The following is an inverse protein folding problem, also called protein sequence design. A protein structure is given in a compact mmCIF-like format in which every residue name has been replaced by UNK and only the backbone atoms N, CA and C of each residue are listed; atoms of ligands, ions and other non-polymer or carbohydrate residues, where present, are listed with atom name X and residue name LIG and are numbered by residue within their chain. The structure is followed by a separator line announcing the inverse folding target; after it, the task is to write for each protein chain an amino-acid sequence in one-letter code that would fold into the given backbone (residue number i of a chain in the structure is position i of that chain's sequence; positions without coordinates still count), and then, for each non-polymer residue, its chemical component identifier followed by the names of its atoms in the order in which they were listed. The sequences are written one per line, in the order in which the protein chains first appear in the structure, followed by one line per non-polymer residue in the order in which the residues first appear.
data_IF_132793839829
#
_entry.id   IF_132793839829
#
_cell.length_a   1.000
_cell.length_b   1.000
_cell.length_c   1.000
_cell.angle_alpha   90.00
_cell.angle_beta   90.00
_cell.angle_gamma   90.00
#
_symmetry.space_group_name_H-M   'P 1'
#
loop_
_entity.id
_entity.type
_entity.pdbx_description
1 polymer ?
#
# COMPACT_ATOMS: atom_id res chain seq x y z
N UNK A 1 -22.07 7.00 -22.50
CA UNK A 1 -22.47 5.47 -22.74
C UNK A 1 -22.11 4.66 -21.94
N UNK A 2 -20.55 4.56 -21.12
CA UNK A 2 -20.30 4.24 -19.83
C UNK A 2 -21.04 4.47 -18.86
N UNK A 3 -21.18 5.42 -18.50
CA UNK A 3 -22.03 5.88 -17.34
C UNK A 3 -23.33 5.55 -17.41
N UNK A 4 -23.77 5.37 -18.49
CA UNK A 4 -25.52 4.78 -18.80
C UNK A 4 -25.65 3.27 -18.71
N UNK A 5 -24.44 2.59 -19.40
CA UNK A 5 -24.21 0.86 -18.95
C UNK A 5 -24.14 0.49 -17.66
N UNK A 6 -23.09 1.84 -16.56
CA UNK A 6 -23.48 1.43 -15.21
C UNK A 6 -24.01 1.63 -14.51
N UNK A 7 -24.63 2.70 -14.68
CA UNK A 7 -26.36 3.11 -14.15
C UNK A 7 -27.61 1.80 -14.38
N UNK A 8 -27.47 1.08 -15.60
CA UNK A 8 -27.97 0.31 -16.16
C UNK A 8 -27.77 -0.79 -14.90
N UNK A 9 -26.67 -1.18 -15.08
CA UNK A 9 -26.38 -2.30 -14.00
C UNK A 9 -27.04 -2.45 -12.67
N UNK A 10 -26.27 -0.98 -11.82
CA UNK A 10 -27.00 -1.04 -10.91
C UNK A 10 -28.33 -0.78 -10.58
N UNK A 11 -29.04 -0.56 -11.52
CA UNK A 11 -30.95 -0.65 -11.64
C UNK A 11 -30.84 -2.07 -11.78
N UNK A 12 -30.77 -2.82 -12.85
CA UNK A 12 -30.49 -4.46 -11.94
C UNK A 12 -30.02 -4.94 -11.22
N UNK A 13 -29.12 -5.04 -10.76
CA UNK A 13 -28.83 -5.56 -9.34
C UNK A 13 -29.57 -5.20 -7.94
N UNK A 14 -30.32 -3.93 -8.17
CA UNK A 14 -30.60 -3.31 -7.43
C UNK A 14 -32.02 -4.16 -7.09
N UNK A 15 -32.58 -3.93 -8.45
CA UNK A 15 -33.82 -4.77 -8.53
C UNK A 15 -34.04 -6.45 -8.03
N UNK A 16 -32.69 -7.45 -8.44
CA UNK A 16 -32.37 -8.29 -8.09
C UNK A 16 -32.27 -8.49 -6.46
N UNK A 17 -31.64 -7.74 -5.89
CA UNK A 17 -31.28 -7.47 -4.34
C UNK A 17 -32.89 -7.38 -3.45
N UNK A 18 -33.69 -6.30 -4.47
CA UNK A 18 -34.60 -6.39 -3.36
C UNK A 18 -35.54 -7.02 -3.89
N UNK A 19 -35.56 -8.05 -4.67
CA UNK A 19 -36.64 -8.92 -5.03
C UNK A 19 -36.22 -10.21 -3.64
N UNK A 20 -34.65 -10.37 -3.57
CA UNK A 20 -34.14 -11.40 -3.13
C UNK A 20 -34.31 -11.34 -1.71
N UNK A 21 -34.11 -9.57 -1.23
CA UNK A 21 -35.04 -9.13 0.49
C UNK A 21 -36.22 -9.68 0.77
N UNK A 22 -37.05 -8.96 -0.24
CA UNK A 22 -38.79 -9.32 0.22
C UNK A 22 -39.12 -11.04 0.11
N UNK A 23 -37.87 -12.06 -0.31
CA UNK A 23 -38.13 -13.53 0.06
C UNK A 23 -38.02 -13.76 1.21
N UNK A 24 -37.26 -12.35 1.72
CA UNK A 24 -36.41 -12.88 3.35
C UNK A 24 -37.03 -12.17 4.54
N UNK A 25 -37.85 -11.21 3.97
CA UNK A 25 -38.34 -10.42 5.01
C UNK A 25 -37.75 -9.10 5.43
N UNK A 26 -36.77 -8.41 4.50
CA UNK A 26 -35.93 -7.85 4.57
C UNK A 26 -36.64 -6.45 3.80
N UNK A 27 -36.54 -5.32 5.13
CA UNK A 27 -37.45 -4.21 4.29
C UNK A 27 -36.97 -3.39 3.39
N UNK A 28 -36.18 -3.44 2.93
CA UNK A 28 -35.01 -2.71 2.02
C UNK A 28 -36.19 -2.86 0.60
N UNK A 29 -36.32 -1.31 -0.39
CA UNK A 29 -36.88 -0.57 -1.22
C UNK A 29 -35.78 -0.57 -2.33
N UNK A 30 -36.32 -0.66 -3.42
CA UNK A 30 -34.99 -0.73 -4.50
C UNK A 30 -34.44 0.24 -5.06
N UNK A 31 -35.08 2.05 -4.13
CA UNK A 31 -34.19 3.36 -4.32
C UNK A 31 -33.05 3.47 -3.22
N UNK A 32 -33.59 2.42 -2.16
CA UNK A 32 -32.41 2.06 -0.62
C UNK A 32 -31.44 1.47 -1.03
N UNK A 33 -31.95 0.36 -1.65
CA UNK A 33 -30.24 -0.60 -2.41
C UNK A 33 -29.82 0.82 -3.35
N UNK A 34 -30.27 0.81 -3.99
CA UNK A 34 -29.59 2.04 -5.12
C UNK A 34 -28.62 2.98 -4.65
N UNK A 35 -29.06 3.39 -3.56
CA UNK A 35 -28.09 4.88 -2.47
C UNK A 35 -27.42 4.06 -1.87
N UNK A 36 -27.14 2.76 -0.89
CA UNK A 36 -26.93 2.11 -0.38
C UNK A 36 -25.14 1.38 -1.46
N UNK A 37 -25.58 1.19 -2.88
CA UNK A 37 -24.86 0.70 -3.82
C UNK A 37 -23.92 1.71 -4.17
N UNK A 38 -24.81 2.83 -4.51
CA UNK A 38 -23.66 4.14 -4.87
C UNK A 38 -22.80 4.60 -3.88
N UNK A 39 -23.14 4.66 -2.61
CA UNK A 39 -22.13 5.23 -1.63
C UNK A 39 -21.09 4.09 -1.32
N UNK A 40 -20.76 3.06 -1.19
CA UNK A 40 -20.41 1.50 -0.97
C UNK A 40 -19.32 1.75 -2.83
N UNK A 41 -20.27 1.71 -3.86
CA UNK A 41 -19.32 1.47 -5.00
C UNK A 41 -18.58 3.29 -5.49
N UNK A 42 -18.85 4.30 -4.92
CA UNK A 42 -18.47 5.59 -4.59
C UNK A 42 -16.94 5.14 -3.80
N UNK A 43 -16.79 4.21 -2.63
CA UNK A 43 -16.27 4.59 -1.45
C UNK A 43 -14.86 3.09 -2.39
N UNK A 44 -15.54 2.37 -2.50
CA UNK A 44 -14.89 0.82 -2.88
C UNK A 44 -14.29 0.60 -4.46
N UNK A 45 -14.50 1.83 -5.30
CA UNK A 45 -13.59 1.87 -6.69
C UNK A 45 -12.78 3.20 -6.82
N UNK A 46 -11.73 3.35 -5.86
CA UNK A 46 -10.98 4.51 -5.76
C UNK A 46 -10.05 4.48 -7.68
N UNK A 47 -10.71 5.25 -8.05
CA UNK A 47 -9.63 6.04 -8.92
C UNK A 47 -8.76 4.91 -9.51
N UNK A 48 -8.36 4.06 -10.22
CA UNK A 48 -7.28 3.68 -10.64
C UNK A 48 -6.18 4.11 -10.93
N UNK A 49 -5.69 4.93 -10.43
CA UNK A 49 -4.63 5.83 -11.38
C UNK A 49 -3.14 5.01 -11.99
N UNK A 50 -3.98 4.85 -13.42
CA UNK A 50 -2.81 4.26 -13.98
C UNK A 50 -1.55 4.60 -14.42
N UNK A 51 -1.66 5.95 -14.01
CA UNK A 51 -0.21 6.80 -14.07
C UNK A 51 0.32 6.75 -12.30
N UNK A 52 1.40 6.60 -12.08
CA UNK A 52 1.88 7.00 -11.33
C UNK A 52 2.56 8.17 -11.15
N UNK A 53 1.80 9.29 -9.69
CA UNK A 53 2.09 10.70 -9.21
C UNK A 53 3.51 10.66 -8.80
N UNK A 54 4.45 11.86 -9.88
CA UNK A 54 5.94 11.93 -9.72
C UNK A 54 6.07 11.97 -8.05
N UNK A 55 5.67 12.66 -7.05
CA UNK A 55 5.75 12.31 -5.75
C UNK A 55 4.31 11.68 -4.74
N UNK A 56 4.82 11.13 -3.68
CA UNK A 56 4.02 9.89 -3.06
C UNK A 56 4.49 10.52 -1.66
N UNK A 57 3.47 10.94 -0.71
CA UNK A 57 3.98 10.80 0.40
C UNK A 57 4.57 8.97 0.91
N UNK A 58 5.14 9.50 2.09
CA UNK A 58 5.92 7.71 2.62
C UNK A 58 5.89 8.12 3.79
N UNK A 59 5.62 6.74 4.64
CA UNK A 59 5.65 6.46 5.59
C UNK A 59 6.80 5.24 5.76
N UNK A 60 7.86 5.54 6.95
CA UNK A 60 9.16 5.06 7.19
C UNK A 60 9.05 3.80 8.42
N UNK A 61 8.48 2.25 7.72
CA UNK A 61 8.31 1.23 9.19
C UNK A 61 9.93 0.47 9.06
N UNK A 62 10.10 0.68 10.56
CA UNK A 62 11.66 0.20 10.65
C UNK A 62 10.99 -1.26 11.07
N UNK A 63 12.11 -2.96 10.55
CA UNK A 63 11.60 -4.08 11.13
C UNK A 63 13.32 -4.52 11.07
N UNK A 64 12.86 -6.11 11.76
CA UNK A 64 14.22 -6.97 11.91
C UNK A 64 13.86 -8.08 10.23
N UNK A 65 15.55 -8.22 9.72
CA UNK A 65 15.45 -9.62 8.53
C UNK A 65 16.57 -9.55 8.87
N UNK A 66 17.11 -11.43 9.39
CA UNK A 66 17.84 -11.83 10.01
C UNK A 66 18.70 -11.53 10.77
N UNK A 67 18.53 -10.65 11.97
CA UNK A 67 19.04 -9.67 13.13
C UNK A 67 19.96 -8.88 12.52
N UNK A 68 19.77 -8.36 11.28
CA UNK A 68 19.78 -6.99 10.14
C UNK A 68 18.41 -5.84 10.54
N UNK A 69 18.71 -4.74 10.67
CA UNK A 69 18.05 -3.79 10.49
C UNK A 69 17.41 -3.10 9.13
N UNK A 70 16.37 -3.33 8.79
CA UNK A 70 15.53 -3.06 7.41
C UNK A 70 14.47 -1.72 8.00
N UNK A 71 14.35 -1.35 6.79
CA UNK A 71 13.74 0.14 6.59
C UNK A 71 12.07 -0.63 5.35
N UNK A 72 11.14 -0.53 5.50
CA UNK A 72 9.86 -0.54 4.65
C UNK A 72 9.79 1.33 4.20
N UNK A 73 9.87 1.49 3.25
CA UNK A 73 9.28 3.39 2.57
C UNK A 73 7.85 2.88 2.08
N UNK A 74 7.38 2.82 2.99
CA UNK A 74 5.41 2.73 1.98
C UNK A 74 4.94 3.97 1.21
N UNK A 75 5.06 4.36 0.32
CA UNK A 75 4.41 5.59 -0.26
C UNK A 75 3.10 5.00 -0.53
N UNK A 76 2.30 6.33 -0.52
CA UNK A 76 1.00 6.49 -0.03
C UNK A 76 -0.07 7.91 -1.08
N UNK A 77 -1.02 6.95 -1.84
CA UNK A 77 -2.00 7.98 -2.84
C UNK A 77 -2.88 8.07 -1.56
N UNK A 78 -3.08 9.03 -1.64
CA UNK A 78 -4.83 9.62 -0.89
C UNK A 78 -4.85 9.15 0.82
N UNK A 79 -3.33 8.58 1.38
CA UNK A 79 -3.33 7.97 2.74
C UNK A 79 -3.30 6.49 2.55
N UNK A 80 -3.49 5.99 0.70
CA UNK A 80 -3.50 4.58 1.20
C UNK A 80 -2.24 4.20 0.34
N UNK A 81 -1.70 2.68 0.60
CA UNK A 81 -0.41 2.14 0.17
C UNK A 81 -0.84 2.03 -1.02
N UNK A 82 0.44 2.82 -1.92
CA UNK A 82 -0.03 2.19 -3.21
C UNK A 82 1.16 1.87 -3.66
N UNK A 83 2.70 1.72 -2.92
CA UNK A 83 3.71 1.23 -3.46
C UNK A 83 4.93 1.01 -2.06
N UNK A 84 5.35 0.00 -2.05
CA UNK A 84 6.55 0.10 -0.84
C UNK A 84 8.03 -0.41 -1.41
N UNK A 85 9.02 -0.27 -0.69
CA UNK A 85 10.69 -0.60 -1.21
C UNK A 85 10.63 -0.80 -0.02
N UNK A 86 11.86 -1.62 0.34
CA UNK A 86 12.44 -2.58 1.45
C UNK A 86 13.73 -2.56 0.87
N UNK A 87 14.85 -2.45 1.71
CA UNK A 87 15.97 -2.16 2.06
C UNK A 87 16.76 -2.29 3.89
N UNK A 88 18.22 -2.75 3.13
CA UNK A 88 19.12 -2.77 4.63
C UNK A 88 19.08 -0.79 5.09
N UNK A 89 19.15 -1.15 6.46
CA UNK A 89 19.80 0.51 7.57
C UNK A 89 20.53 0.32 7.64
N UNK A 90 21.66 0.56 6.60
CA UNK A 90 23.34 0.21 6.77
C UNK A 90 23.80 1.68 5.71
N UNK A 91 24.82 2.09 5.64
CA UNK A 91 25.77 3.15 4.89
C UNK A 91 26.11 2.56 3.67
N UNK A 92 27.02 1.61 3.78
CA UNK A 92 27.41 0.60 2.33
C UNK A 92 26.40 -0.21 1.73
N UNK A 93 25.35 -0.72 1.89
CA UNK A 93 24.68 -1.90 1.36
C UNK A 93 23.14 -1.29 1.63
N UNK A 94 22.52 -0.54 1.77
CA UNK A 94 21.46 -0.05 1.85
C UNK A 94 21.44 1.88 2.31
N UNK A 95 20.74 1.82 3.06
CA UNK A 95 20.16 3.59 3.21
C UNK A 95 20.27 3.60 4.99
N UNK A 96 20.99 4.92 5.43
CA UNK A 96 21.11 5.03 6.94
C UNK A 96 20.07 6.20 7.15
N UNK A 97 18.84 6.26 7.63
CA UNK A 97 17.84 7.51 8.31
C UNK A 97 18.41 7.55 9.31
N UNK A 98 17.98 8.61 9.99
CA UNK A 98 17.53 8.84 11.65
C UNK A 98 16.40 8.21 12.13
N UNK A 99 16.68 7.90 13.11
CA UNK A 99 16.00 7.30 14.21
C UNK A 99 14.61 8.06 14.18
N UNK A 100 14.77 8.99 14.01
CA UNK A 100 13.44 10.76 14.06
C UNK A 100 12.49 10.54 12.63
N UNK A 101 13.09 9.92 11.48
CA UNK A 101 12.30 10.19 10.45
C UNK A 101 11.37 8.77 10.24
N UNK A 102 10.34 8.93 10.34
CA UNK A 102 9.12 8.56 10.47
C UNK A 102 8.22 8.92 9.44
N UNK A 103 8.33 9.54 8.71
CA UNK A 103 7.84 10.44 7.30
C UNK A 103 8.98 10.81 6.23
N UNK A 104 8.29 11.11 5.30
CA UNK A 104 8.90 11.41 4.22
C UNK A 104 7.90 11.21 2.78
N UNK A 105 8.89 11.79 1.89
CA UNK A 105 8.51 11.44 0.30
C UNK A 105 9.10 10.70 -0.61
N UNK A 106 8.58 9.94 -1.37
CA UNK A 106 9.06 8.90 -2.76
C UNK A 106 9.08 9.93 -3.74
N UNK A 107 9.76 10.28 -4.54
CA UNK A 107 10.06 11.26 -5.96
C UNK A 107 10.05 10.24 -6.64
N UNK A 108 9.52 9.98 -8.16
CA UNK A 108 10.14 9.52 -9.00
C UNK A 108 10.36 10.59 -10.13
N UNK A 109 11.66 9.83 -10.19
CA UNK A 109 12.71 11.01 -11.39
C UNK A 109 12.39 10.07 -12.75
N UNK A 110 12.59 10.38 -14.04
CA UNK A 110 13.17 10.63 -14.94
C UNK A 110 13.95 10.49 -15.72
N UNK A 111 15.39 9.79 -16.40
CA UNK A 111 16.44 10.09 -16.77
C UNK A 111 16.25 10.32 -18.29
N UNK A 112 17.23 11.03 -18.65
CA UNK A 112 17.56 11.32 -20.09
C UNK A 112 17.19 10.15 -21.29
N UNK A 113 17.76 9.06 -20.94
CA UNK A 113 17.35 7.55 -21.35
C UNK A 113 16.08 7.35 -21.15
N UNK A 114 15.08 7.80 -20.38
CA UNK A 114 13.56 7.06 -20.19
C UNK A 114 13.80 6.05 -19.03
N UNK A 115 15.40 5.68 -18.44
CA UNK A 115 15.09 5.32 -17.12
C UNK A 115 14.16 5.91 -15.68
N UNK A 116 13.70 5.21 -14.55
CA UNK A 116 13.23 5.58 -13.85
C UNK A 116 14.16 5.48 -12.68
N UNK A 117 14.42 6.68 -11.79
CA UNK A 117 14.60 6.52 -10.69
C UNK A 117 13.71 6.92 -9.68
N UNK A 118 14.11 6.38 -8.22
CA UNK A 118 13.48 6.78 -7.25
C UNK A 118 13.85 7.04 -5.77
N UNK A 119 13.73 8.52 -5.44
CA UNK A 119 14.56 9.20 -4.21
C UNK A 119 13.67 9.20 -2.94
N UNK A 120 14.31 9.08 -2.05
CA UNK A 120 13.76 9.40 -0.47
C UNK A 120 13.68 10.25 0.20
N UNK A 121 12.77 11.40 0.17
CA UNK A 121 13.42 12.74 0.56
C UNK A 121 12.84 12.98 1.50
N UNK A 122 13.24 13.20 3.00
CA UNK A 122 12.56 13.85 4.17
C UNK A 122 13.39 15.05 4.84
N UNK A 123 13.00 15.45 5.90
CA UNK A 123 12.95 16.78 6.75
C UNK A 123 13.79 16.37 7.78
N UNK A 124 14.54 16.62 8.25
CA UNK A 124 15.57 16.21 9.45
C UNK A 124 14.70 17.28 10.77
N UNK A 125 15.20 17.78 11.50
CA UNK A 125 14.50 18.07 13.06
C UNK A 125 14.94 19.31 13.33
N UNK A 126 15.56 19.93 12.57
CA UNK A 126 16.07 21.22 11.99
C UNK A 126 15.02 22.06 10.67
N UNK A 127 14.58 21.06 10.14
CA UNK A 127 13.60 21.68 9.06
C UNK A 127 14.42 21.50 7.60
N UNK A 128 15.44 21.18 7.69
CA UNK A 128 16.19 20.80 6.46
C UNK A 128 16.12 19.44 5.88
N UNK A 129 15.56 19.70 4.26
CA UNK A 129 15.34 18.29 3.36
C UNK A 129 16.85 17.75 3.12
N UNK A 130 16.39 16.70 3.03
CA UNK A 130 17.28 15.63 2.96
C UNK A 130 17.13 14.74 2.12
N UNK A 131 17.59 14.16 0.67
CA UNK A 131 17.44 13.29 -0.14
C UNK A 131 18.21 12.77 -0.46
N UNK A 132 17.95 11.26 -0.42
CA UNK A 132 18.41 9.57 -0.68
C UNK A 132 17.93 9.29 -1.74
N UNK A 133 19.12 9.65 -2.89
CA UNK A 133 18.94 9.09 -4.11
C UNK A 133 19.32 8.14 -4.60
N UNK A 134 18.67 7.55 -5.80
CA UNK A 134 18.65 6.39 -6.50
C UNK A 134 18.71 4.91 -5.04
N UNK A 135 17.33 4.74 -4.99
CA UNK A 135 16.67 3.68 -4.23
C UNK A 135 17.07 2.17 -4.87
N UNK A 136 16.63 2.16 -6.28
CA UNK A 136 17.19 0.96 -6.88
C UNK A 136 18.73 0.46 -6.71
N UNK A 137 19.20 1.48 -7.16
CA UNK A 137 20.89 1.19 -6.50
C UNK A 137 21.28 1.03 -5.48
N UNK A 138 21.04 1.46 -4.10
CA UNK A 138 21.01 0.84 -2.96
C UNK A 138 20.66 -0.21 -2.18
N UNK A 139 19.55 -1.00 -2.78
CA UNK A 139 18.41 -1.65 -2.21
C UNK A 139 18.56 -2.50 -3.04
N UNK A 140 19.09 -4.01 -2.62
CA UNK A 140 19.41 -5.42 -2.80
C UNK A 140 18.25 -5.76 -3.94
N UNK A 141 18.73 -6.43 -5.33
CA UNK A 141 17.37 -6.15 -6.23
C UNK A 141 16.61 -7.57 -6.25
N UNK A 142 17.03 -8.71 -5.27
CA UNK A 142 16.05 -9.50 -5.11
C UNK A 142 14.63 -8.88 -4.21
N UNK A 143 14.93 -8.54 -3.49
CA UNK A 143 14.09 -7.65 -2.28
C UNK A 143 13.36 -6.47 -3.22
N UNK A 144 14.00 -5.98 -3.66
CA UNK A 144 13.45 -5.01 -4.96
C UNK A 144 12.70 -5.12 -5.89
N UNK A 145 12.79 -6.43 -6.30
CA UNK A 145 11.98 -7.19 -7.20
C UNK A 145 11.02 -7.71 -6.54
N UNK A 146 10.58 -7.80 -5.25
CA UNK A 146 9.54 -8.21 -4.71
C UNK A 146 8.48 -7.38 -4.61
N UNK A 147 8.84 -6.04 -3.70
CA UNK A 147 8.77 -4.71 -3.65
C UNK A 147 7.79 -3.97 -4.95
N UNK A 148 8.66 -4.36 -6.11
CA UNK A 148 8.00 -3.76 -7.27
C UNK A 148 6.71 -5.15 -7.51
N UNK A 149 7.00 -6.34 -7.24
CA UNK A 149 5.46 -7.14 -7.54
C UNK A 149 4.54 -6.66 -6.31
N UNK A 150 4.75 -6.17 -4.97
CA UNK A 150 3.67 -6.11 -4.32
C UNK A 150 3.12 -4.67 -4.46
N UNK A 151 4.01 -3.75 -5.25
CA UNK A 151 3.52 -2.29 -5.11
C UNK A 151 3.04 -2.35 -6.42
N UNK A 152 2.69 -3.20 -7.26
CA UNK A 152 1.25 -3.59 -8.69
C UNK A 152 0.41 -4.30 -8.34
N UNK A 153 0.29 -5.12 -7.20
CA UNK A 153 -1.42 -4.77 -6.44
C UNK A 153 -1.63 -4.24 -5.71
N UNK A 154 -0.68 -3.18 -5.13
CA UNK A 154 -1.27 -2.04 -4.67
C UNK A 154 -1.91 -0.97 -5.41
N UNK A 155 -1.25 -0.88 -6.12
CA UNK A 155 -2.03 -0.34 -7.11
C UNK A 155 -3.10 -0.38 -7.95
N UNK A 156 -3.10 -1.36 -8.21
CA UNK A 156 -5.16 -2.15 -8.51
C UNK A 156 -5.89 -2.14 -7.13
N UNK A 157 -5.36 -1.59 -6.23
CA UNK A 157 -6.11 -1.99 -4.97
C UNK A 157 -6.52 -2.86 -4.34
N UNK A 158 -5.65 -3.88 -4.66
CA UNK A 158 -6.20 -5.21 -4.05
C UNK A 158 -6.05 -5.15 -2.13
N UNK A 159 -7.28 -5.44 -1.99
CA UNK A 159 -7.92 -5.42 -0.24
C UNK A 159 -6.51 -5.61 0.91
N UNK A 160 -6.11 -4.91 1.35
CA UNK A 160 -4.61 -5.16 2.42
C UNK A 160 -4.52 -6.83 2.60
N UNK A 161 -5.83 -7.37 3.48
CA UNK A 161 -5.91 -8.55 3.99
C UNK A 161 -5.44 -9.55 2.83
N UNK A 162 -5.70 -9.39 1.57
CA UNK A 162 -5.46 -10.06 0.83
C UNK A 162 -3.99 -10.09 0.04
N UNK A 163 -3.41 -8.90 0.27
CA UNK A 163 -1.84 -8.37 -0.08
C UNK A 163 -1.22 -9.24 1.19
N UNK A 164 -1.61 -9.08 2.13
CA UNK A 164 -0.79 -9.45 3.64
C UNK A 164 -1.05 -11.15 3.45
N UNK A 165 -1.75 -11.51 3.36
CA UNK A 165 -1.69 -12.91 2.86
C UNK A 165 -1.01 -13.79 1.77
N UNK A 166 -1.20 -12.50 0.44
CA UNK A 166 -0.23 -12.93 -0.23
C UNK A 166 1.30 -13.34 0.40
N UNK A 167 1.54 -12.07 0.62
CA UNK A 167 2.72 -12.09 1.21
C UNK A 167 3.34 -13.17 2.35
N UNK A 168 2.62 -13.28 3.06
CA UNK A 168 2.73 -14.49 4.11
C UNK A 168 3.21 -15.82 3.38
N UNK A 169 1.99 -15.90 2.05
CA UNK A 169 2.32 -17.34 1.16
C UNK A 169 3.67 -17.25 0.37
N UNK A 170 4.58 -16.28 0.19
CA UNK A 170 5.93 -16.23 -0.27
C UNK A 170 7.17 -17.04 0.27
N UNK A 171 7.70 -18.21 -0.23
CA UNK A 171 8.77 -18.82 -0.30
C UNK A 171 9.56 -18.71 0.04
N UNK A 172 10.88 -17.89 1.03
CA UNK A 172 11.58 -17.42 0.64
C UNK A 172 12.62 -18.55 1.32
N UNK A 173 14.55 -18.75 0.73
CA UNK A 173 15.16 -19.37 1.04
C UNK A 173 15.74 -19.35 2.29
N UNK A 174 15.50 -18.25 3.15
CA UNK A 174 16.08 -18.04 4.16
C UNK A 174 14.83 -17.46 5.26
N UNK A 175 13.58 -18.58 5.88
CA UNK A 175 13.32 -18.56 6.93
C UNK A 175 13.24 -18.41 8.41
N UNK A 176 13.90 -16.88 8.68
CA UNK A 176 13.73 -16.78 10.16
C UNK A 176 12.55 -16.16 10.89
N UNK A 177 12.54 -16.06 12.26
CA UNK A 177 11.24 -15.67 13.24
C UNK A 177 11.26 -14.36 12.68
N UNK A 178 12.15 -13.80 12.20
CA UNK A 178 12.32 -11.89 12.25
C UNK A 178 12.55 -11.82 10.96
N UNK A 179 11.61 -12.28 9.55
CA UNK A 179 11.67 -12.62 8.26
C UNK A 179 11.11 -11.16 7.88
N UNK A 180 12.34 -10.90 5.94
CA UNK A 180 10.83 -9.69 5.73
C UNK A 180 9.61 -9.91 5.31
N UNK A 181 9.60 -10.87 5.07
CA UNK A 181 7.78 -11.05 5.09
C UNK A 181 7.05 -10.43 6.11
N UNK A 182 7.41 -10.61 7.37
CA UNK A 182 7.36 -9.90 8.66
C UNK A 182 6.76 -8.67 8.69
N UNK A 183 8.05 -8.21 8.24
CA UNK A 183 8.35 -6.76 8.41
C UNK A 183 7.52 -5.62 7.20
N UNK A 184 7.15 -6.59 6.02
CA UNK A 184 6.34 -6.11 5.42
C UNK A 184 4.95 -6.10 5.32
N UNK A 185 4.29 -7.19 6.05
CA UNK A 185 3.20 -7.58 6.67
C UNK A 185 2.78 -6.30 7.94
N UNK A 186 3.87 -6.29 8.93
CA UNK A 186 3.25 -5.26 9.73
C UNK A 186 3.68 -3.64 8.97
N UNK A 187 4.13 -3.18 8.17
CA UNK A 187 4.77 -2.24 7.56
C UNK A 187 2.84 -2.05 6.92
N UNK A 188 2.15 -3.42 6.30
CA UNK A 188 1.47 -3.00 5.49
C UNK A 188 -0.69 -2.65 6.59
N UNK A 189 -0.06 -3.38 7.98
CA UNK A 189 -1.05 -4.02 8.37
C UNK A 189 -1.66 -2.68 9.10
N UNK A 190 -0.32 -1.74 9.92
CA UNK A 190 -1.13 -0.31 9.96
C UNK A 190 -2.48 0.52 9.57
N UNK A 191 -2.42 0.19 8.03
CA UNK A 191 -3.75 0.76 7.45
C UNK A 191 -4.75 0.10 7.00
N UNK A 192 -4.90 -0.54 8.11
CA UNK A 192 -5.94 -2.13 7.58
C UNK A 192 -6.81 -0.98 9.17
N UNK A 193 -8.18 -0.90 8.89
CA UNK A 193 -8.93 -0.36 10.19
C UNK A 193 -9.22 -1.05 11.22
N UNK A 194 -9.26 -0.54 13.11
CA UNK A 194 -9.34 -1.59 13.60
C UNK A 194 -7.65 -2.00 14.01
N UNK A 195 -6.84 -2.18 13.34
CA UNK A 195 -5.34 -2.78 13.52
C UNK A 195 -4.62 -2.28 14.88
N UNK A 196 -5.24 -1.48 14.96
CA UNK A 196 -4.35 -0.25 16.08
C UNK A 196 -4.81 -1.12 17.42
N UNK A 197 -5.82 -1.54 17.62
CA UNK A 197 -6.18 -2.13 19.13
C UNK A 197 -5.13 -3.47 19.61
N UNK A 198 -4.94 -4.04 18.74
CA UNK A 198 -4.10 -5.39 18.98
C UNK A 198 -2.69 -4.79 19.21
N UNK A 199 -2.27 -3.71 18.85
CA UNK A 199 -0.48 -3.95 18.93
C UNK A 199 -0.06 -3.53 20.46
N UNK A 200 -1.21 -2.80 20.98
CA UNK A 200 -1.09 -2.36 22.74
C UNK A 200 -1.11 -3.50 23.27
N UNK A 201 -1.39 -4.39 23.18
CA UNK A 201 -1.62 -5.69 24.44
C UNK A 201 -0.84 -6.97 24.09
N UNK A 202 0.26 -6.54 23.34
CA UNK A 202 1.84 -7.35 22.92
C UNK A 202 2.90 -6.85 23.87
N UNK A 203 2.92 -5.01 25.12
CA UNK A 203 3.82 -4.97 25.72
C UNK A 203 3.90 -5.43 26.73
#
# INVERSE_FOLDING_TARGET
MEEDIRKETLKRVAHELAAAGRKKNAPLGEDQIIALLEQNLMTVIPEVTEVRPQVLECDVVRFQNNKEKWVALVGLLDGYPYEIFTGLQDDEEGIMLPKTVTHGKIIKQVNPDGSKRYDFQFENKRGYKTTVEGLSEKFNPEYWNYAKLISGVLRYRMPLEHVIKLVASLSLKDESINTWKTGVERALKKYIPGSEEEVKNEE
#
